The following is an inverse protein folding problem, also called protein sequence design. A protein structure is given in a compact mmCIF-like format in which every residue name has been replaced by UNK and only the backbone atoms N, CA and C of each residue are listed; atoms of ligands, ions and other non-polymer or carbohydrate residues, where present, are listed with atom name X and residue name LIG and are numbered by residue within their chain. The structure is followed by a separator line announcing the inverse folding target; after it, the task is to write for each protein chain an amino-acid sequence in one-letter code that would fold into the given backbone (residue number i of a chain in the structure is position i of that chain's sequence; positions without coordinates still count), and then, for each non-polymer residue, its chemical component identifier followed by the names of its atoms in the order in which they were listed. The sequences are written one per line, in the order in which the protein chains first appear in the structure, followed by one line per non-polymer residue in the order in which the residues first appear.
data_IF_738129547170
#
_entry.id   IF_738129547170
#
_cell.length_a   1.000
_cell.length_b   1.000
_cell.length_c   1.000
_cell.angle_alpha   90.00
_cell.angle_beta   90.00
_cell.angle_gamma   90.00
#
_symmetry.space_group_name_H-M   'P 1'
#
loop_
_entity.id
_entity.type
_entity.pdbx_description
1 polymer ?
#
# COMPACT_ATOMS: atom_id res chain seq x y z
N UNK A 1 33.01 17.06 26.81
CA UNK A 1 32.65 16.45 25.32
C UNK A 1 30.87 16.17 25.95
N UNK A 2 29.90 17.07 25.55
CA UNK A 2 28.21 16.73 25.89
C UNK A 2 28.44 15.43 25.23
N UNK A 3 27.53 14.10 25.46
CA UNK A 3 27.87 13.16 24.89
C UNK A 3 26.15 13.11 24.16
N UNK A 4 26.07 13.97 23.33
CA UNK A 4 24.67 14.06 22.31
C UNK A 4 25.23 12.56 21.11
N UNK A 5 23.72 12.13 21.11
CA UNK A 5 23.44 10.54 19.99
C UNK A 5 22.57 11.26 18.91
N UNK A 6 22.96 10.64 18.00
CA UNK A 6 22.11 10.62 17.02
C UNK A 6 21.02 10.02 16.84
N UNK A 7 19.57 10.76 16.63
CA UNK A 7 18.31 10.23 16.96
C UNK A 7 17.76 10.46 15.35
N UNK A 8 16.52 9.98 15.18
CA UNK A 8 15.72 10.03 14.14
C UNK A 8 14.55 10.58 14.34
N UNK A 9 13.77 11.51 13.81
CA UNK A 9 12.18 12.12 14.44
C UNK A 9 11.80 12.18 12.84
N UNK A 10 10.15 12.15 12.68
CA UNK A 10 9.16 12.62 11.81
C UNK A 10 8.95 13.77 11.89
N UNK A 11 8.92 14.11 10.06
CA UNK A 11 8.99 15.69 10.38
C UNK A 11 7.14 15.57 9.42
N UNK A 12 6.38 15.91 10.42
CA UNK A 12 5.29 16.27 9.54
C UNK A 12 4.81 16.98 8.39
N UNK A 13 5.85 17.92 8.24
CA UNK A 13 5.73 18.92 7.07
C UNK A 13 6.23 18.94 5.71
N UNK A 14 7.67 17.47 5.85
CA UNK A 14 8.57 16.99 4.96
C UNK A 14 7.83 15.97 4.56
N UNK A 15 6.78 14.89 5.18
CA UNK A 15 6.63 13.61 5.25
C UNK A 15 8.00 12.81 5.41
N UNK A 16 8.81 12.87 6.28
CA UNK A 16 10.06 12.32 6.23
C UNK A 16 10.68 12.10 7.51
N UNK A 17 11.59 11.23 7.59
CA UNK A 17 12.80 11.21 8.64
C UNK A 17 14.07 11.91 8.49
N UNK A 18 14.44 12.49 9.78
CA UNK A 18 14.74 13.92 9.99
C UNK A 18 16.19 12.97 11.21
N UNK A 19 17.11 13.27 11.31
CA UNK A 19 18.44 13.18 11.98
C UNK A 19 18.25 14.49 13.22
N UNK A 20 18.52 14.60 13.98
CA UNK A 20 18.42 15.27 15.36
C UNK A 20 19.65 14.83 15.99
N UNK A 21 20.61 15.40 16.83
CA UNK A 21 21.17 15.54 18.22
C UNK A 21 20.41 15.53 19.39
N UNK A 22 20.13 14.07 20.17
CA UNK A 22 19.62 14.06 21.45
C UNK A 22 20.49 13.99 22.99
N UNK A 23 20.34 14.83 23.59
CA UNK A 23 21.29 14.87 24.62
C UNK A 23 21.28 13.86 25.89
N UNK A 24 19.86 12.93 25.80
CA UNK A 24 19.68 11.68 26.69
C UNK A 24 18.81 12.01 27.44
N UNK A 25 17.84 13.23 27.95
CA UNK A 25 16.71 13.20 29.15
C UNK A 25 15.38 14.11 28.18
N UNK A 26 14.51 13.76 29.11
CA UNK A 26 13.17 14.47 27.74
C UNK A 26 12.86 14.00 26.43
N UNK A 27 11.68 14.59 25.93
CA UNK A 27 10.95 13.92 24.41
C UNK A 27 10.22 13.41 24.58
N UNK A 28 9.68 12.96 23.58
CA UNK A 28 7.99 12.54 23.45
C UNK A 28 8.64 11.01 22.57
N UNK A 29 7.22 10.77 22.65
CA UNK A 29 7.69 9.50 21.09
C UNK A 29 7.90 9.55 19.06
N UNK A 30 8.13 10.40 18.98
CA UNK A 30 9.11 11.29 17.60
C UNK A 30 10.49 10.75 18.27
N UNK A 31 10.60 10.11 18.71
CA UNK A 31 12.04 9.93 18.33
C UNK A 31 12.42 8.29 18.23
N UNK A 32 13.56 8.09 17.65
CA UNK A 32 13.52 6.82 16.84
C UNK A 32 15.28 6.15 16.84
N UNK A 33 15.69 5.01 16.86
CA UNK A 33 17.32 4.67 16.88
C UNK A 33 17.97 5.05 15.97
N UNK A 34 17.22 4.47 14.64
CA UNK A 34 17.33 4.16 12.93
C UNK A 34 16.21 4.84 12.00
N UNK A 35 16.57 5.44 11.13
CA UNK A 35 15.45 6.31 10.21
C UNK A 35 14.40 5.26 10.24
N UNK A 36 14.81 3.97 9.54
CA UNK A 36 14.21 2.95 9.63
C UNK A 36 13.22 2.50 10.78
N UNK A 37 13.47 2.89 11.73
CA UNK A 37 12.29 2.56 12.88
C UNK A 37 11.17 3.65 12.92
N UNK A 38 11.96 4.65 11.95
CA UNK A 38 10.95 6.13 12.34
C UNK A 38 10.09 5.57 11.15
N UNK A 39 10.51 5.33 9.92
CA UNK A 39 9.38 5.26 8.87
C UNK A 39 8.20 4.38 8.65
N UNK A 40 9.14 3.36 9.49
CA UNK A 40 7.93 2.19 9.97
C UNK A 40 6.68 2.49 10.75
N UNK A 41 7.19 3.52 11.70
CA UNK A 41 6.47 4.18 12.80
C UNK A 41 5.20 5.20 12.01
N UNK A 42 5.73 5.66 11.83
CA UNK A 42 5.28 7.61 10.90
C UNK A 42 5.01 7.20 9.39
N UNK A 43 5.95 7.22 8.41
CA UNK A 43 5.19 7.17 6.99
C UNK A 43 4.16 5.54 6.71
N UNK A 44 5.30 4.67 6.66
CA UNK A 44 4.21 3.02 6.26
C UNK A 44 2.80 3.11 7.13
N UNK A 45 2.57 3.54 8.28
CA UNK A 45 1.23 3.46 8.62
C UNK A 45 0.52 4.56 8.33
N UNK A 46 0.34 5.68 7.20
CA UNK A 46 -0.42 6.22 6.28
C UNK A 46 -0.90 5.96 4.99
N UNK A 47 0.69 5.49 4.78
CA UNK A 47 -0.28 4.82 2.80
C UNK A 47 -0.19 3.26 2.63
N UNK A 48 0.37 2.52 3.54
CA UNK A 48 -0.42 1.00 3.11
C UNK A 48 -0.87 0.23 4.53
N UNK A 49 -1.92 -0.30 4.68
CA UNK A 49 -2.24 -1.28 5.40
C UNK A 49 -1.92 -2.76 5.05
N UNK A 50 -1.31 -2.65 3.50
CA UNK A 50 -0.75 -3.76 2.98
C UNK A 50 0.92 -3.63 3.53
N UNK A 51 1.77 -4.51 4.37
CA UNK A 51 3.09 -4.35 4.84
C UNK A 51 3.80 -4.76 3.60
N UNK A 52 4.64 -3.60 3.35
CA UNK A 52 5.72 -3.38 2.63
C UNK A 52 7.04 -3.80 3.36
N UNK A 53 7.43 -5.65 3.34
CA UNK A 53 7.86 -6.44 4.09
C UNK A 53 9.60 -5.30 4.90
N UNK A 54 9.44 -5.34 5.96
CA UNK A 54 10.82 -4.91 6.54
C UNK A 54 11.98 -4.99 6.04
N UNK A 55 12.51 -6.19 5.10
CA UNK A 55 13.92 -5.95 4.51
C UNK A 55 14.25 -4.76 3.39
N UNK A 56 12.68 -4.75 2.78
CA UNK A 56 12.41 -3.60 1.57
C UNK A 56 12.62 -2.34 2.01
N UNK A 57 12.36 -2.11 3.30
CA UNK A 57 12.79 -1.18 3.98
C UNK A 57 13.99 -0.57 4.92
N UNK A 58 14.98 -1.42 4.48
CA UNK A 58 16.39 -0.92 5.14
C UNK A 58 17.04 -0.41 3.50
N UNK A 59 18.30 0.51 4.00
CA UNK A 59 18.88 1.21 2.95
C UNK A 59 19.99 0.40 2.69
N UNK A 60 20.22 0.40 1.50
CA UNK A 60 21.14 -0.70 0.59
C UNK A 60 22.59 -0.42 1.23
N UNK A 61 22.98 -1.47 1.71
CA UNK A 61 24.39 -1.81 2.40
C UNK A 61 25.50 -2.48 1.32
N UNK A 62 26.37 -1.70 0.72
CA UNK A 62 27.12 -2.52 -0.25
C UNK A 62 28.08 -3.57 0.68
N UNK A 63 28.17 -3.32 1.64
CA UNK A 63 29.35 -4.07 2.98
C UNK A 63 30.54 -3.39 2.96
N UNK A 64 31.74 -3.74 3.40
CA UNK A 64 32.99 -3.44 4.08
C UNK A 64 34.13 -4.23 3.42
N UNK A 65 33.95 -4.45 2.46
CA UNK A 65 35.18 -5.84 1.59
C UNK A 65 36.34 -4.89 1.61
N UNK A 66 37.55 -5.23 1.59
CA UNK A 66 38.37 -4.70 0.92
C UNK A 66 39.03 -5.11 -0.12
N UNK A 67 38.95 -5.66 -1.07
CA UNK A 67 38.97 -6.57 -2.04
C UNK A 67 37.89 -6.03 -3.27
N UNK A 68 37.99 -5.16 -3.98
CA UNK A 68 36.83 -4.56 -4.83
C UNK A 68 36.76 -5.28 -5.87
N UNK A 69 37.42 -6.04 -6.05
CA UNK A 69 37.25 -7.60 -7.09
C UNK A 69 36.75 -7.88 -7.24
N UNK A 70 36.12 -8.41 -5.68
CA UNK A 70 34.80 -9.15 -5.81
C UNK A 70 33.38 -8.79 -5.86
N UNK A 71 33.11 -7.80 -6.36
CA UNK A 71 31.80 -6.37 -6.22
C UNK A 71 31.27 -6.64 -6.96
N UNK A 72 29.63 -7.10 -7.43
CA UNK A 72 28.84 -6.60 -8.79
C UNK A 72 27.69 -5.92 -8.17
N UNK A 73 27.37 -5.42 -9.32
CA UNK A 73 26.12 -4.79 -9.22
C UNK A 73 24.77 -5.86 -8.74
N UNK A 74 24.16 -5.52 -7.67
CA UNK A 74 22.88 -6.04 -7.88
C UNK A 74 21.78 -5.14 -7.48
N UNK A 75 20.79 -5.19 -7.16
CA UNK A 75 19.20 -4.42 -7.18
C UNK A 75 18.72 -4.15 -5.83
N UNK A 76 18.59 -3.02 -5.20
CA UNK A 76 18.08 -3.06 -3.87
C UNK A 76 16.41 -1.96 -4.09
N UNK A 77 15.56 -2.40 -3.24
CA UNK A 77 14.49 -1.44 -3.15
C UNK A 77 14.44 0.34 -2.75
N UNK A 78 14.17 0.93 -3.36
CA UNK A 78 14.49 1.98 -2.96
C UNK A 78 12.80 2.40 -2.34
N UNK A 79 13.09 2.61 -1.35
CA UNK A 79 11.86 2.58 -0.41
C UNK A 79 10.62 4.06 -0.40
N UNK A 80 11.75 5.31 -0.74
CA UNK A 80 11.75 6.80 -1.06
C UNK A 80 10.88 6.96 -2.31
N UNK A 81 11.27 6.11 -3.32
CA UNK A 81 10.99 6.58 -4.49
C UNK A 81 10.44 5.02 -4.93
N UNK A 82 9.69 4.17 -4.20
CA UNK A 82 9.04 2.90 -4.42
C UNK A 82 9.28 2.27 -5.72
N UNK A 83 10.61 2.33 -5.92
CA UNK A 83 11.89 1.59 -7.40
C UNK A 83 12.83 0.54 -6.91
N UNK A 84 13.05 -0.32 -7.88
CA UNK A 84 13.52 -1.41 -7.67
C UNK A 84 15.02 -0.59 -8.22
N UNK A 85 16.20 -0.38 -7.94
CA UNK A 85 17.34 0.81 -8.53
C UNK A 85 18.79 -0.73 -8.22
N UNK A 86 19.25 -0.40 -8.68
CA UNK A 86 21.11 -1.15 -8.86
C UNK A 86 22.08 -0.19 -7.66
N UNK A 87 22.87 -1.21 -7.37
CA UNK A 87 23.44 -0.83 -6.34
C UNK A 87 24.97 -1.75 -6.44
N UNK A 88 26.58 -1.38 -5.92
CA UNK A 88 27.11 -2.28 -5.95
C UNK A 88 28.00 -2.66 -4.93
N UNK A 89 27.82 -3.95 -4.52
CA UNK A 89 28.02 -5.21 -3.54
C UNK A 89 29.05 -5.49 -3.46
N UNK A 90 30.06 -5.28 -2.73
CA UNK A 90 31.27 -5.74 -2.40
C UNK A 90 31.69 -7.09 -2.08
N UNK A 91 30.73 -7.72 -2.05
CA UNK A 91 30.74 -9.47 -1.67
C UNK A 91 30.62 -9.88 -0.57
N UNK A 92 31.16 -9.25 0.43
CA UNK A 92 30.39 -9.54 1.61
C UNK A 92 29.38 -8.68 3.04
N UNK A 93 29.01 -9.24 3.96
CA UNK A 93 28.69 -8.26 4.86
C UNK A 93 27.20 -7.98 4.16
N UNK A 94 26.39 -6.83 4.23
CA UNK A 94 25.30 -6.37 3.34
C UNK A 94 24.20 -6.43 4.25
N UNK A 95 22.72 -6.34 3.56
CA UNK A 95 21.86 -6.68 4.22
C UNK A 95 20.56 -7.69 3.08
N UNK A 96 19.49 -7.42 3.76
CA UNK A 96 18.53 -8.18 3.01
C UNK A 96 17.68 -7.27 2.00
N UNK A 97 17.66 -6.20 1.99
CA UNK A 97 17.27 -5.44 0.54
C UNK A 97 18.39 -5.89 -0.54
N UNK A 98 19.07 -6.50 -0.68
CA UNK A 98 19.80 -7.07 -2.04
C UNK A 98 19.55 -8.38 -2.55
N UNK A 99 19.37 -8.20 -3.97
CA UNK A 99 18.57 -9.04 -5.51
C UNK A 99 19.29 -9.20 -6.19
N UNK A 100 19.17 -10.19 -6.68
CA UNK A 100 20.34 -10.26 -7.65
C UNK A 100 19.92 -10.08 -8.83
N UNK A 101 18.64 -10.17 -8.97
CA UNK A 101 18.17 -9.36 -10.20
C UNK A 101 16.56 -8.40 -9.80
N UNK A 102 16.14 -7.90 -11.17
CA UNK A 102 15.28 -6.61 -10.96
C UNK A 102 13.70 -6.91 -10.96
N UNK A 103 13.61 -8.28 -11.53
CA UNK A 103 12.54 -9.26 -11.63
C UNK A 103 12.67 -9.58 -9.90
N UNK A 104 13.43 -10.16 -9.04
CA UNK A 104 13.53 -10.47 -7.93
C UNK A 104 13.12 -9.55 -6.88
N UNK A 105 13.62 -8.44 -7.15
CA UNK A 105 13.57 -7.46 -6.53
C UNK A 105 12.06 -6.48 -6.63
N UNK A 106 11.77 -6.73 -8.00
CA UNK A 106 9.91 -6.51 -8.12
C UNK A 106 8.96 -7.11 -7.60
N UNK A 107 9.21 -8.27 -7.32
CA UNK A 107 8.46 -9.51 -6.88
C UNK A 107 8.53 -9.39 -5.41
N UNK A 108 9.62 -9.18 -4.56
CA UNK A 108 9.32 -9.05 -3.18
C UNK A 108 8.59 -7.97 -2.81
N UNK A 109 9.48 -6.88 -3.35
CA UNK A 109 9.35 -5.30 -2.71
C UNK A 109 9.08 -4.52 -3.62
N UNK A 110 8.57 -4.41 -4.74
CA UNK A 110 8.44 -3.26 -6.05
C UNK A 110 6.68 -3.69 -6.60
N UNK A 111 6.16 -4.77 -6.70
CA UNK A 111 4.62 -5.54 -6.61
C UNK A 111 3.79 -5.18 -5.94
N UNK A 112 4.26 -5.18 -4.42
CA UNK A 112 3.27 -4.45 -3.23
C UNK A 112 3.24 -3.45 -3.12
N UNK A 113 4.07 -2.30 -3.85
CA UNK A 113 3.67 -0.82 -4.59
C UNK A 113 2.44 -1.05 -5.61
N UNK A 114 2.42 -1.99 -6.57
CA UNK A 114 1.17 -1.49 -7.07
C UNK A 114 0.04 -1.25 -6.17
N UNK A 115 -0.84 -0.51 -6.66
CA UNK A 115 -2.17 -0.51 -6.01
C UNK A 115 -2.93 -2.23 -6.78
N UNK A 116 -3.16 -2.50 -5.21
CA UNK A 116 -3.57 -3.82 -5.66
C UNK A 116 -4.04 -4.21 -7.27
N UNK A 117 -3.36 -5.45 -7.53
CA UNK A 117 -3.90 -5.69 -9.00
C UNK A 117 -5.09 -6.68 -8.28
N UNK A 118 -5.97 -5.30 -8.47
CA UNK A 118 -7.42 -5.61 -7.68
C UNK A 118 -8.01 -6.93 -8.96
N UNK A 119 -7.98 -7.96 -8.26
CA UNK A 119 -8.86 -9.73 -9.30
C UNK A 119 -10.31 -9.18 -8.83
N UNK A 120 -11.12 -8.73 -10.15
CA UNK A 120 -11.97 -8.03 -10.57
C UNK A 120 -12.82 -9.96 -10.18
N UNK A 121 -13.08 -9.95 -8.62
CA UNK A 121 -14.06 -11.00 -8.51
C UNK A 121 -15.63 -11.08 -9.21
N UNK A 122 -15.96 -9.94 -9.39
CA UNK A 122 -17.37 -10.25 -10.40
C UNK A 122 -17.40 -10.63 -12.17
N UNK A 123 -15.97 -10.47 -12.64
CA UNK A 123 -15.49 -10.72 -13.67
C UNK A 123 -14.97 -12.08 -13.96
N UNK A 124 -14.63 -12.45 -12.66
CA UNK A 124 -14.70 -13.75 -12.55
C UNK A 124 -15.23 -15.38 -11.95
N UNK A 125 -16.58 -14.97 -11.70
CA UNK A 125 -17.06 -15.34 -11.22
C UNK A 125 -17.26 -16.24 -9.79
N UNK A 126 -16.24 -15.15 -8.85
CA UNK A 126 -15.80 -15.32 -8.03
C UNK A 126 -16.53 -15.06 -6.78
N UNK A 127 -17.43 -13.84 -7.24
CA UNK A 127 -17.64 -13.27 -6.33
C UNK A 127 -19.08 -13.94 -5.86
N UNK A 128 -19.47 -14.45 -4.30
CA UNK A 128 -20.60 -15.10 -3.34
C UNK A 128 -21.49 -14.23 -3.37
N UNK A 129 -22.33 -13.23 -4.08
CA UNK A 129 -23.33 -12.44 -4.07
C UNK A 129 -24.52 -13.33 -4.13
N UNK A 130 -25.98 -12.57 -4.11
CA UNK A 130 -26.92 -13.50 -4.59
C UNK A 130 -27.27 -13.04 -5.54
N UNK A 131 -28.14 -14.25 -6.19
CA UNK A 131 -28.71 -14.02 -7.78
C UNK A 131 -29.41 -12.54 -8.25
N UNK A 132 -30.16 -12.44 -7.09
CA UNK A 132 -30.96 -11.01 -7.13
C UNK A 132 -30.06 -10.18 -6.43
N UNK A 133 -28.58 -9.33 -6.51
CA UNK A 133 -27.70 -8.93 -6.05
C UNK A 133 -26.70 -8.39 -7.16
N UNK A 134 -26.36 -7.02 -7.22
CA UNK A 134 -25.32 -6.36 -8.20
C UNK A 134 -23.91 -6.33 -7.50
N UNK A 135 -22.93 -7.13 -8.48
CA UNK A 135 -21.59 -7.39 -7.45
C UNK A 135 -20.99 -5.78 -8.13
N UNK A 136 -20.48 -5.41 -7.21
CA UNK A 136 -19.10 -3.72 -7.55
C UNK A 136 -18.06 -4.35 -7.28
N UNK A 137 -17.05 -4.14 -7.78
CA UNK A 137 -14.91 -4.52 -7.45
C UNK A 137 -14.97 -3.36 -7.01
N UNK A 138 -14.53 -3.79 -5.65
CA UNK A 138 -13.30 -2.44 -4.76
C UNK A 138 -12.15 -2.94 -4.98
N UNK A 139 -11.25 -2.42 -4.48
CA UNK A 139 -9.92 -2.69 -4.33
C UNK A 139 -9.48 -3.56 -3.65
N UNK A 140 -9.00 -4.91 -3.17
CA UNK A 140 -8.79 -5.64 -2.35
C UNK A 140 -9.99 -6.51 -1.83
N UNK A 141 -11.50 -6.00 -2.49
CA UNK A 141 -12.44 -7.17 -2.36
C UNK A 141 -14.01 -6.68 -3.10
N UNK A 142 -15.04 -7.05 -2.88
CA UNK A 142 -15.99 -6.45 -3.98
C UNK A 142 -17.18 -6.06 -2.82
N UNK A 143 -18.13 -5.27 -3.46
CA UNK A 143 -19.55 -5.78 -2.92
C UNK A 143 -20.85 -5.97 -3.35
N UNK A 144 -21.44 -6.44 -2.46
CA UNK A 144 -23.08 -6.92 -3.12
C UNK A 144 -24.03 -6.33 -2.73
N UNK A 145 -24.96 -5.18 -3.83
CA UNK A 145 -26.33 -4.45 -3.71
C UNK A 145 -27.51 -5.86 -4.26
N UNK A 146 -28.44 -5.66 -3.17
CA UNK A 146 -29.60 -5.95 -3.50
C UNK A 146 -30.50 -5.14 -4.68
N UNK A 147 -30.68 -6.17 -5.83
CA UNK A 147 -31.20 -5.51 -6.68
C UNK A 147 -32.78 -4.38 -6.57
N UNK A 148 -33.28 -3.25 -7.34
CA UNK A 148 -34.50 -2.96 -6.80
C UNK A 148 -35.51 -3.66 -6.44
N UNK A 149 -36.23 -3.42 -5.73
CA UNK A 149 -37.51 -4.22 -5.38
C UNK A 149 -36.85 -5.74 -4.15
N UNK A 150 -35.89 -5.48 -4.10
CA UNK A 150 -35.28 -6.56 -3.31
C UNK A 150 -34.96 -6.27 -1.93
N UNK A 151 -34.63 -6.82 -1.06
CA UNK A 151 -34.01 -6.10 0.81
C UNK A 151 -33.22 -7.33 1.19
N UNK A 152 -32.03 -6.69 1.80
CA UNK A 152 -30.98 -8.00 2.04
C UNK A 152 -29.73 -7.74 2.09
N UNK A 153 -28.61 -8.00 2.95
CA UNK A 153 -27.03 -8.06 2.86
C UNK A 153 -26.37 -7.99 1.43
N UNK A 154 -27.19 -8.17 0.16
CA UNK A 154 -26.11 -8.79 -1.12
C UNK A 154 -25.87 -10.00 -0.83
N UNK A 155 -26.05 -10.74 0.02
CA UNK A 155 -25.61 -12.17 0.06
C UNK A 155 -27.36 -13.29 0.17
N UNK A 156 -27.99 -13.10 0.80
CA UNK A 156 -29.42 -12.98 0.38
C UNK A 156 -30.33 -12.18 -0.09
N UNK A 157 -31.11 -11.62 -1.11
CA UNK A 157 -31.65 -11.12 -0.94
C UNK A 157 -33.39 -11.38 -1.37
N UNK A 158 -34.32 -10.80 -0.60
CA UNK A 158 -35.29 -11.28 -0.44
C UNK A 158 -36.59 -10.16 -1.13
N UNK A 159 -37.53 -10.72 -1.93
CA UNK A 159 -38.08 -10.14 -2.84
C UNK A 159 -39.08 -9.21 -1.57
N UNK A 160 -39.29 -7.47 -1.52
CA UNK A 160 -39.97 -6.87 -0.94
C UNK A 160 -41.10 -6.19 -1.55
N UNK A 161 -41.32 -6.47 -3.04
CA UNK A 161 -42.33 -5.77 -4.21
C UNK A 161 -41.78 -4.41 -5.06
N UNK A 162 -42.63 -4.47 -5.71
CA UNK A 162 -42.34 -3.11 -6.55
C UNK A 162 -42.76 -1.69 -6.05
N UNK A 163 -42.37 -1.11 -4.45
CA UNK A 163 -43.14 -0.19 -4.06
C UNK A 163 -42.65 1.29 -5.20
N UNK A 164 -43.68 1.70 -5.85
CA UNK A 164 -43.83 2.72 -6.17
C UNK A 164 -42.54 3.46 -7.28
N UNK A 165 -43.24 3.54 -8.36
CA UNK A 165 -42.23 4.68 -9.30
C UNK A 165 -42.73 5.74 -8.42
N UNK A 166 -40.94 6.49 -8.28
CA UNK A 166 -40.57 7.59 -7.53
C UNK A 166 -40.87 8.48 -9.10
N UNK A 167 -42.24 9.03 -8.96
CA UNK A 167 -42.73 10.41 -9.71
C UNK A 167 -42.05 11.31 -8.92
N UNK A 168 -41.23 11.66 -9.29
CA UNK A 168 -40.04 12.90 -9.01
C UNK A 168 -41.15 13.90 -9.45
N UNK A 169 -41.54 14.42 -8.97
CA UNK A 169 -42.66 15.64 -8.73
C UNK A 169 -40.89 16.88 -9.00
N UNK A 170 -41.24 17.53 -10.50
CA UNK A 170 -40.14 19.06 -10.68
C UNK A 170 -40.05 19.21 -9.59
N UNK A 171 -38.39 19.39 -9.31
CA UNK A 171 -37.65 20.56 -9.25
C UNK A 171 -35.99 20.86 -8.81
N UNK A 172 -35.55 21.04 -9.46
CA UNK A 172 -33.68 21.13 -9.42
C UNK A 172 -32.68 20.64 -9.82
N UNK A 173 -32.02 21.01 -10.81
CA UNK A 173 -30.89 20.98 -12.31
C UNK A 173 -29.52 20.42 -11.00
N UNK A 174 -29.49 19.29 -11.72
CA UNK A 174 -27.71 18.87 -10.98
C UNK A 174 -27.15 18.13 -11.78
N UNK A 175 -25.97 18.02 -12.33
CA UNK A 175 -25.57 17.36 -13.39
C UNK A 175 -24.94 15.74 -13.02
N UNK A 176 -25.24 14.52 -13.36
CA UNK A 176 -24.67 13.77 -12.85
C UNK A 176 -24.78 12.33 -13.79
N UNK A 177 -23.99 11.73 -14.70
CA UNK A 177 -23.86 11.10 -15.72
C UNK A 177 -24.49 9.38 -15.51
N UNK A 178 -25.29 9.17 -16.68
CA UNK A 178 -25.82 8.00 -16.93
C UNK A 178 -25.12 7.06 -17.21
N UNK A 179 -24.57 6.04 -15.82
CA UNK A 179 -23.57 4.65 -16.08
C UNK A 179 -24.28 3.86 -16.96
N UNK A 180 -24.36 3.51 -18.03
CA UNK A 180 -24.61 2.40 -18.49
C UNK A 180 -23.93 1.19 -17.87
N UNK A 181 -25.03 0.23 -17.07
CA UNK A 181 -24.60 -1.04 -16.23
C UNK A 181 -24.96 -1.70 -17.10
N UNK A 182 -23.97 -3.08 -17.46
CA UNK A 182 -24.25 -4.19 -18.53
C UNK A 182 -25.12 -5.16 -18.05
N UNK A 183 -26.29 -5.04 -18.52
CA UNK A 183 -27.06 -6.24 -18.44
C UNK A 183 -26.32 -7.62 -19.04
N UNK A 184 -26.72 -8.70 -17.86
CA UNK A 184 -25.63 -9.99 -18.43
C UNK A 184 -27.25 -10.70 -18.73
N UNK A 185 -27.31 -11.06 -20.14
CA UNK A 185 -28.17 -11.73 -20.35
C UNK A 185 -28.49 -13.41 -20.37
#
# INVERSE_FOLDING_TARGET
MQLTKTKWFWDEADESCKEFHYGGCMGNKNRFNTRHECLKQCRYKLFNPVAVPDLCLLEPDPGNCGDERLGQWWYYFNSDLGTCEKFFFYGCGGNDNKFYSLHMCNKVCGERLSPQIDIDECRGYKAACDRNAWCTNTIGSYSCECMASYRGDGKHCTFVGLGKIFLLSSSSIGEGLLRIKHSII
#
